data_IF_801191015816
#
_entry.id   IF_801191015816
#
_cell.length_a   1.000
_cell.length_b   1.000
_cell.length_c   1.000
_cell.angle_alpha   90.00
_cell.angle_beta   90.00
_cell.angle_gamma   90.00
#
_symmetry.space_group_name_H-M   'P 1'
#
loop_
_entity.id
_entity.type
_entity.pdbx_description
1 polymer ?
#
# COMPACT_ATOMS: atom_id res chain seq x y z
N UNK A 1 -15.29 27.28 42.31
CA UNK A 1 -14.88 26.80 41.56
C UNK A 1 -13.43 27.42 41.70
N UNK A 2 -12.94 28.51 41.67
CA UNK A 2 -11.78 28.96 41.49
C UNK A 2 -10.47 28.30 42.80
N UNK A 3 -11.28 28.45 44.12
CA UNK A 3 -10.98 27.98 45.08
C UNK A 3 -10.55 26.46 45.04
N UNK A 4 -11.25 25.69 44.15
CA UNK A 4 -10.41 24.25 44.37
C UNK A 4 -9.51 24.55 43.11
N UNK A 5 -9.52 24.86 42.34
CA UNK A 5 -7.96 25.06 41.14
C UNK A 5 -6.82 25.12 41.96
N UNK A 6 -6.96 26.57 42.53
CA UNK A 6 -5.77 26.89 43.65
C UNK A 6 -5.03 25.57 44.69
N UNK A 7 -6.05 25.68 45.05
CA UNK A 7 -5.61 24.18 46.18
C UNK A 7 -4.94 23.39 44.83
N UNK A 8 -5.35 22.38 44.16
CA UNK A 8 -5.04 21.40 43.73
C UNK A 8 -3.83 21.54 42.89
N UNK A 9 -3.48 22.94 42.46
CA UNK A 9 -1.68 23.11 41.44
C UNK A 9 -0.92 23.47 42.79
N UNK A 10 -1.50 23.92 44.24
CA UNK A 10 -0.57 24.49 45.45
C UNK A 10 0.05 22.71 46.03
N UNK A 11 -1.02 21.98 45.63
CA UNK A 11 -0.81 20.95 46.54
C UNK A 11 0.51 19.67 45.11
N UNK A 12 -0.09 20.00 43.95
CA UNK A 12 0.82 19.18 43.31
C UNK A 12 2.16 19.81 43.11
N UNK A 13 2.14 21.43 43.99
CA UNK A 13 4.06 21.59 43.60
C UNK A 13 4.66 21.43 45.01
N UNK A 14 3.60 21.06 45.94
CA UNK A 14 4.46 20.79 47.52
C UNK A 14 5.01 19.23 46.84
N UNK A 15 4.48 18.16 46.18
CA UNK A 15 5.33 16.95 46.41
C UNK A 15 5.70 16.93 44.98
N UNK A 16 6.41 17.87 44.50
CA UNK A 16 6.51 17.28 42.96
C UNK A 16 7.34 16.61 42.20
N UNK A 17 8.33 15.61 42.91
CA UNK A 17 8.92 14.12 43.05
C UNK A 17 7.74 13.26 42.72
N UNK A 18 7.02 13.21 43.45
CA UNK A 18 5.59 12.37 43.14
C UNK A 18 4.71 12.50 42.39
N UNK A 19 4.10 13.66 41.82
CA UNK A 19 3.77 14.54 41.08
C UNK A 19 4.50 13.93 39.79
N UNK A 20 5.84 14.21 39.68
CA UNK A 20 6.68 13.98 38.32
C UNK A 20 6.51 12.39 37.87
N UNK A 21 6.60 11.73 39.30
CA UNK A 21 7.17 10.08 38.72
C UNK A 21 5.62 9.72 38.28
N UNK A 22 4.12 10.25 38.89
CA UNK A 22 2.99 9.77 38.30
C UNK A 22 3.08 10.20 36.70
N UNK A 23 3.43 11.74 36.50
CA UNK A 23 3.38 12.28 35.15
C UNK A 23 3.98 11.06 34.28
N UNK A 24 5.32 11.05 34.69
CA UNK A 24 5.80 9.97 33.56
C UNK A 24 5.78 8.36 33.54
N UNK A 25 4.88 8.28 34.79
CA UNK A 25 4.64 6.59 34.34
C UNK A 25 3.14 7.29 33.23
N UNK A 26 2.34 8.22 33.05
CA UNK A 26 1.34 8.53 32.64
C UNK A 26 1.53 8.46 31.24
N UNK A 27 2.91 9.65 31.17
CA UNK A 27 3.67 9.97 29.34
C UNK A 27 4.56 8.58 28.48
N UNK A 28 4.86 7.65 29.26
CA UNK A 28 5.16 6.66 29.06
C UNK A 28 4.26 5.45 28.83
N UNK A 29 3.22 5.53 29.06
CA UNK A 29 1.67 4.66 28.76
C UNK A 29 0.93 5.06 27.71
N UNK A 30 1.39 6.57 27.56
CA UNK A 30 0.58 7.36 26.02
C UNK A 30 1.43 7.29 25.45
N UNK A 31 2.81 7.81 25.01
CA UNK A 31 3.70 7.26 24.81
C UNK A 31 3.77 5.48 23.86
N UNK A 32 3.97 4.57 24.63
CA UNK A 32 3.95 3.33 23.99
C UNK A 32 2.58 3.11 23.58
N UNK A 33 1.60 3.22 23.99
CA UNK A 33 0.32 3.12 23.49
C UNK A 33 -0.02 4.08 21.86
N UNK A 34 0.42 5.42 21.44
CA UNK A 34 0.42 6.35 20.31
C UNK A 34 1.27 5.83 19.40
N UNK A 35 2.19 5.89 19.70
CA UNK A 35 3.74 5.27 19.22
C UNK A 35 3.32 3.89 18.35
N UNK A 36 2.53 2.92 19.14
CA UNK A 36 2.19 1.09 18.14
C UNK A 36 1.44 1.69 17.33
N UNK A 37 0.01 1.69 17.85
CA UNK A 37 -0.99 2.39 17.28
C UNK A 37 -0.80 3.32 15.75
N UNK A 38 0.40 4.21 15.91
CA UNK A 38 0.90 4.99 14.85
C UNK A 38 1.53 4.02 14.04
N UNK A 39 2.15 2.95 14.41
CA UNK A 39 2.80 2.45 13.34
C UNK A 39 2.23 1.48 12.35
N UNK A 40 0.84 0.51 13.46
CA UNK A 40 -0.05 -0.12 12.57
C UNK A 40 -0.69 1.04 11.58
N UNK A 41 -1.01 1.80 11.86
CA UNK A 41 -1.88 2.66 10.75
C UNK A 41 -1.19 3.21 9.90
N UNK A 42 0.36 3.49 10.03
CA UNK A 42 1.02 3.96 9.12
C UNK A 42 1.58 2.73 8.14
N UNK A 43 2.05 1.89 8.51
CA UNK A 43 2.06 0.52 7.87
C UNK A 43 1.05 -0.22 7.08
N UNK A 44 -0.12 -0.11 6.91
CA UNK A 44 -1.90 -0.30 6.72
C UNK A 44 -1.72 0.76 5.61
N UNK A 45 -1.37 1.66 5.58
CA UNK A 45 -1.55 3.24 4.81
C UNK A 45 -0.53 2.92 3.95
N UNK A 46 0.42 1.95 4.13
CA UNK A 46 1.85 2.12 3.15
C UNK A 46 1.29 1.13 2.28
N UNK A 47 0.90 0.03 2.58
CA UNK A 47 0.73 -1.41 2.24
C UNK A 47 -0.92 -1.12 1.22
N UNK A 48 -1.79 -0.22 1.15
CA UNK A 48 -3.04 -0.01 1.11
C UNK A 48 -2.46 0.69 -0.09
N UNK A 49 -1.21 1.91 -0.33
CA UNK A 49 -0.68 2.39 -1.50
C UNK A 49 -0.09 1.89 -2.43
N UNK A 50 0.63 0.38 -1.65
CA UNK A 50 1.62 -0.04 -2.34
C UNK A 50 0.62 -0.98 -4.03
N UNK A 51 -0.46 -1.30 -2.83
CA UNK A 51 -1.63 -2.31 -3.67
C UNK A 51 -2.25 -1.67 -5.07
N UNK A 52 -2.93 -0.01 -4.70
CA UNK A 52 -2.68 0.93 -5.53
C UNK A 52 -2.63 1.08 -6.36
N UNK A 53 -0.88 1.34 -6.01
CA UNK A 53 0.03 1.30 -7.29
C UNK A 53 0.14 0.02 -8.06
N UNK A 54 -0.08 -1.52 -8.02
CA UNK A 54 -0.05 -2.40 -8.78
C UNK A 54 -0.98 -2.60 -9.34
N UNK A 55 -2.19 -1.96 -8.96
CA UNK A 55 -3.61 -2.36 -10.13
C UNK A 55 -4.84 -1.75 -8.93
N UNK A 56 -6.13 -1.63 -9.86
CA UNK A 56 -6.90 -1.74 -8.66
C UNK A 56 -7.44 -2.74 -7.71
N UNK A 57 -8.13 -2.61 -7.02
CA UNK A 57 -8.67 -4.09 -6.08
C UNK A 57 -9.86 -4.30 -6.55
N UNK A 58 -10.27 -4.10 -7.19
CA UNK A 58 -11.82 -4.51 -8.45
C UNK A 58 -11.21 -4.90 -10.04
N UNK A 59 -9.89 -4.98 -10.15
CA UNK A 59 -9.87 -5.91 -11.25
C UNK A 59 -9.23 -7.74 -10.73
N UNK A 60 -9.83 -8.26 -11.75
CA UNK A 60 -9.33 -9.89 -11.83
C UNK A 60 -8.35 -9.98 -13.07
N UNK A 61 -7.83 -10.78 -12.82
CA UNK A 61 -6.77 -11.14 -14.10
C UNK A 61 -7.44 -12.38 -14.50
N UNK A 62 -7.77 -13.05 -15.45
CA UNK A 62 -8.09 -14.14 -15.90
C UNK A 62 -6.96 -14.82 -16.91
N UNK A 63 -6.38 -15.81 -16.66
CA UNK A 63 -5.42 -16.44 -17.45
C UNK A 63 -6.07 -17.55 -18.58
N UNK A 64 -6.12 -17.24 -20.25
CA UNK A 64 -6.53 -18.58 -20.82
C UNK A 64 -5.42 -19.49 -20.80
N UNK A 65 -6.17 -20.67 -21.48
CA UNK A 65 -5.32 -21.58 -21.82
C UNK A 65 -4.22 -21.38 -23.08
N UNK A 66 -3.22 -21.49 -23.43
CA UNK A 66 -2.14 -20.95 -24.82
C UNK A 66 -1.57 -22.52 -25.22
N UNK A 67 -1.88 -23.31 -24.49
CA UNK A 67 -0.86 -24.53 -24.62
C UNK A 67 -1.84 -25.47 -25.60
N UNK A 68 -3.06 -25.65 -26.10
CA UNK A 68 -3.72 -26.15 -27.07
C UNK A 68 -4.95 -27.45 -26.39
N UNK A 69 -4.61 -27.72 -24.93
CA UNK A 69 -4.94 -28.73 -24.16
C UNK A 69 -6.62 -28.87 -23.99
N UNK A 70 -6.87 -27.23 -24.02
CA UNK A 70 -8.23 -27.39 -23.72
C UNK A 70 -8.87 -25.95 -24.21
N UNK A 71 -9.30 -26.25 -25.38
CA UNK A 71 -9.62 -25.25 -26.63
C UNK A 71 -10.94 -24.63 -25.92
N UNK A 72 -11.80 -25.19 -25.09
CA UNK A 72 -12.70 -24.17 -23.92
C UNK A 72 -12.56 -23.48 -23.55
N UNK A 73 -10.92 -23.09 -22.84
CA UNK A 73 -10.51 -22.06 -22.20
C UNK A 73 -9.63 -21.42 -23.01
N UNK A 74 -9.49 -21.16 -24.34
CA UNK A 74 -8.73 -20.47 -24.87
C UNK A 74 -9.71 -18.71 -24.91
N UNK A 75 -8.60 -17.71 -24.71
CA UNK A 75 -9.11 -16.39 -24.75
C UNK A 75 -9.25 -16.17 -26.07
N UNK A 76 -10.75 -15.98 -26.53
CA UNK A 76 -10.61 -15.15 -28.11
C UNK A 76 -11.63 -13.75 -27.59
N UNK A 77 -11.91 -13.13 -28.83
CA UNK A 77 -12.90 -12.33 -28.85
C UNK A 77 -14.25 -12.38 -28.60
N UNK A 78 -14.87 -13.80 -28.73
CA UNK A 78 -15.88 -14.59 -28.58
C UNK A 78 -16.22 -14.66 -26.99
N UNK A 79 -14.78 -15.34 -26.24
CA UNK A 79 -15.12 -15.77 -25.14
C UNK A 79 -14.69 -14.18 -23.81
N UNK A 80 -13.93 -13.57 -24.50
CA UNK A 80 -14.29 -11.89 -23.67
C UNK A 80 -15.13 -11.36 -23.76
N UNK A 81 -16.33 -11.38 -25.06
CA UNK A 81 -17.52 -11.27 -25.23
C UNK A 81 -18.68 -12.02 -24.18
N UNK A 82 -18.36 -12.97 -23.84
CA UNK A 82 -18.93 -14.19 -23.02
C UNK A 82 -18.60 -13.69 -21.27
N UNK A 83 -17.43 -13.52 -20.84
CA UNK A 83 -17.11 -12.75 -19.77
C UNK A 83 -17.50 -11.36 -19.49
N UNK A 84 -17.72 -10.57 -20.55
CA UNK A 84 -18.13 -9.58 -20.03
C UNK A 84 -19.95 -9.27 -19.86
N UNK A 85 -20.41 -10.21 -19.98
CA UNK A 85 -22.12 -10.17 -19.76
C UNK A 85 -21.80 -11.27 -18.27
N UNK A 86 -21.50 -11.48 -17.60
CA UNK A 86 -21.14 -12.08 -15.97
C UNK A 86 -21.75 -11.06 -15.73
N UNK A 87 -22.56 -11.45 -14.51
CA UNK A 87 -23.37 -10.27 -13.31
C UNK A 87 -22.26 -9.55 -12.65
N UNK A 88 -22.36 -8.18 -12.60
CA UNK A 88 -21.38 -7.37 -11.98
C UNK A 88 -20.13 -6.99 -12.19
N UNK A 89 -19.75 -7.59 -13.76
CA UNK A 89 -18.84 -6.88 -14.46
C UNK A 89 -18.95 -5.71 -15.14
N UNK A 90 -18.43 -4.70 -15.39
CA UNK A 90 -18.78 -3.48 -15.90
C UNK A 90 -17.86 -2.97 -17.42
N UNK A 91 -16.83 -4.07 -17.66
CA UNK A 91 -15.77 -4.42 -18.76
C UNK A 91 -14.67 -5.61 -18.56
N UNK A 92 -14.42 -6.29 -19.53
CA UNK A 92 -13.15 -7.22 -19.54
C UNK A 92 -12.44 -6.77 -21.24
N UNK A 93 -11.25 -6.00 -20.67
CA UNK A 93 -10.00 -6.13 -21.06
C UNK A 93 -9.29 -6.82 -21.83
N UNK A 94 -9.38 -7.18 -23.05
CA UNK A 94 -8.31 -8.64 -23.60
C UNK A 94 -6.47 -7.53 -23.32
N UNK A 95 -5.63 -9.04 -22.88
CA UNK A 95 -4.81 -8.33 -22.26
C UNK A 95 -4.00 -9.51 -23.48
N UNK A 96 -2.46 -9.38 -23.91
CA UNK A 96 -1.33 -10.12 -24.77
C UNK A 96 -0.54 -9.53 -23.95
N UNK A 97 0.31 -10.46 -23.54
CA UNK A 97 1.35 -10.43 -22.76
C UNK A 97 2.86 -11.26 -23.42
N UNK A 98 3.77 -10.39 -23.96
CA UNK A 98 5.22 -10.88 -24.16
C UNK A 98 6.30 -10.80 -23.82
N UNK A 99 7.12 -11.52 -23.55
CA UNK A 99 8.19 -11.62 -23.12
C UNK A 99 9.28 -10.88 -24.17
N UNK A 100 10.24 -9.45 -24.07
CA UNK A 100 10.79 -9.76 -24.87
C UNK A 100 12.37 -9.10 -24.56
N UNK A 101 13.58 -9.62 -25.25
CA UNK A 101 14.66 -9.11 -24.82
C UNK A 101 14.57 -7.43 -25.35
N UNK A 102 15.12 -6.45 -25.14
CA UNK A 102 15.31 -5.01 -25.12
C UNK A 102 16.37 -4.26 -25.19
N UNK A 103 16.76 -3.32 -26.21
CA UNK A 103 17.97 -2.82 -26.04
C UNK A 103 17.70 -1.61 -26.24
N UNK A 104 19.12 -0.87 -25.33
CA UNK A 104 18.80 0.82 -25.12
C UNK A 104 20.33 1.16 -25.43
N UNK A 105 20.88 1.69 -26.23
CA UNK A 105 21.98 2.17 -26.48
C UNK A 105 23.17 0.73 -26.09
N UNK A 106 23.97 0.72 -25.24
CA UNK A 106 24.72 -0.41 -24.47
C UNK A 106 24.05 -0.90 -23.42
N UNK A 107 22.68 -0.94 -23.56
CA UNK A 107 22.11 -2.03 -22.05
C UNK A 107 20.49 -2.56 -22.64
N UNK A 108 20.81 -3.71 -22.57
CA UNK A 108 19.70 -4.97 -22.29
C UNK A 108 19.36 -5.26 -21.41
N UNK A 109 17.91 -5.60 -21.66
CA UNK A 109 16.97 -6.16 -20.23
C UNK A 109 15.91 -6.89 -20.86
N UNK A 110 15.32 -7.55 -20.36
CA UNK A 110 14.14 -8.94 -20.51
C UNK A 110 12.89 -8.25 -19.62
N UNK A 111 12.34 -7.92 -21.00
CA UNK A 111 10.83 -7.43 -19.95
C UNK A 111 9.73 -7.82 -20.36
N UNK A 112 8.71 -7.42 -20.18
CA UNK A 112 7.34 -7.60 -20.31
C UNK A 112 6.64 -6.80 -20.91
N UNK A 113 6.30 -7.16 -22.58
CA UNK A 113 5.20 -6.51 -22.90
C UNK A 113 4.10 -6.78 -22.50
N UNK A 114 3.22 -5.94 -22.41
CA UNK A 114 1.63 -6.22 -21.68
C UNK A 114 0.99 -5.29 -22.94
N UNK A 115 0.37 -5.78 -24.34
CA UNK A 115 -0.66 -4.76 -25.00
C UNK A 115 -1.61 -4.91 -24.35
N UNK A 116 -2.29 -3.63 -24.56
CA UNK A 116 -4.05 -3.57 -23.75
C UNK A 116 -4.72 -2.49 -24.87
N UNK A 117 -6.27 -2.64 -24.93
CA UNK A 117 -7.09 -1.91 -25.64
C UNK A 117 -7.18 -0.22 -24.98
N UNK A 118 -6.93 0.50 -25.82
CA UNK A 118 -6.49 1.84 -25.80
C UNK A 118 -7.60 2.60 -24.39
N UNK A 119 -8.81 1.73 -24.29
CA UNK A 119 -10.27 2.05 -22.95
C UNK A 119 -9.09 2.16 -21.71
N UNK A 120 -8.41 0.64 -21.60
CA UNK A 120 -7.90 0.52 -20.49
C UNK A 120 -6.14 1.71 -20.37
N UNK A 121 -5.62 1.71 -21.20
CA UNK A 121 -4.31 2.61 -21.13
C UNK A 121 -4.79 4.09 -20.82
N UNK A 122 -5.85 4.61 -21.34
CA UNK A 122 -6.50 5.84 -21.04
C UNK A 122 -6.79 5.97 -19.41
N UNK A 123 -7.00 4.51 -18.61
CA UNK A 123 -7.23 5.05 -17.02
C UNK A 123 -5.54 4.95 -16.24
N UNK A 124 -4.68 4.69 -17.24
CA UNK A 124 -3.00 4.44 -16.73
C UNK A 124 -2.88 6.06 -16.30
N UNK A 125 -2.17 6.02 -15.05
CA UNK A 125 -1.59 7.36 -14.42
C UNK A 125 -0.31 7.52 -15.58
N UNK A 126 -0.47 8.70 -15.90
CA UNK A 126 1.00 9.26 -16.86
C UNK A 126 2.11 10.07 -15.66
N UNK A 127 2.94 10.05 -16.01
CA UNK A 127 3.74 10.71 -15.10
C UNK A 127 4.59 11.48 -16.03
N UNK A 128 4.93 11.33 -17.74
CA UNK A 128 5.62 11.70 -18.40
C UNK A 128 5.00 11.39 -19.70
N UNK A 129 4.73 12.28 -20.57
CA UNK A 129 4.49 11.92 -22.32
C UNK A 129 3.36 11.54 -22.65
N UNK A 130 2.82 11.01 -23.36
CA UNK A 130 1.48 10.47 -23.62
C UNK A 130 1.05 9.02 -23.72
N UNK A 131 -0.17 8.56 -23.72
CA UNK A 131 -0.40 7.05 -24.07
C UNK A 131 0.00 6.69 -25.77
N UNK A 132 -0.07 5.19 -26.01
CA UNK A 132 0.28 4.81 -26.82
C UNK A 132 -1.24 5.04 -27.94
N UNK A 133 -1.02 5.53 -29.12
CA UNK A 133 -1.96 6.11 -30.19
C UNK A 133 -2.80 4.71 -31.06
N UNK A 134 -3.68 4.76 -30.96
CA UNK A 134 -4.47 3.55 -31.69
C UNK A 134 -4.06 3.68 -33.19
N UNK A 135 -3.72 4.72 -33.83
CA UNK A 135 -3.86 4.87 -35.04
C UNK A 135 -2.10 4.80 -35.47
N UNK A 136 -1.29 4.22 -35.24
CA UNK A 136 -0.16 4.44 -35.28
C UNK A 136 0.36 2.77 -36.43
N UNK A 137 1.16 2.91 -37.51
CA UNK A 137 1.54 1.96 -38.17
C UNK A 137 2.12 1.06 -37.31
N UNK A 138 3.02 1.63 -36.11
CA UNK A 138 3.66 0.74 -35.17
C UNK A 138 3.85 0.83 -34.28
N UNK A 139 3.33 -0.04 -32.89
CA UNK A 139 2.97 0.10 -31.84
C UNK A 139 4.69 1.47 -31.10
N UNK A 140 3.87 2.14 -30.35
CA UNK A 140 3.92 3.07 -29.24
C UNK A 140 4.62 2.57 -27.81
N UNK A 141 5.54 2.59 -27.11
CA UNK A 141 5.62 2.12 -26.30
C UNK A 141 5.51 3.01 -24.98
N UNK A 142 4.88 2.73 -23.59
CA UNK A 142 4.26 3.66 -22.76
C UNK A 142 5.26 2.80 -21.69
N UNK A 143 6.15 2.77 -20.97
CA UNK A 143 7.44 2.30 -20.27
C UNK A 143 6.88 2.37 -18.71
N UNK A 144 6.68 1.64 -17.88
CA UNK A 144 6.32 1.27 -16.50
C UNK A 144 7.78 2.54 -15.86
N UNK A 145 7.17 3.00 -14.20
CA UNK A 145 8.08 3.89 -14.03
C UNK A 145 9.70 3.14 -13.41
N UNK A 146 10.11 1.78 -13.20
CA UNK A 146 10.68 1.01 -13.10
C UNK A 146 11.23 0.28 -13.94
N UNK A 147 10.72 0.32 -15.23
CA UNK A 147 11.15 -0.64 -16.34
C UNK A 147 12.53 -0.97 -17.24
N UNK A 148 13.37 0.85 -16.57
CA UNK A 148 14.31 0.82 -16.83
C UNK A 148 15.50 0.12 -15.82
N UNK A 149 15.35 -0.14 -14.45
CA UNK A 149 15.49 -0.59 -13.88
C UNK A 149 15.87 -2.12 -13.97
N UNK A 150 15.38 -2.99 -15.22
CA UNK A 150 15.98 -4.41 -15.52
C UNK A 150 17.00 -4.02 -16.59
N UNK A 151 17.35 -3.30 -16.84
CA UNK A 151 18.43 -3.04 -17.83
C UNK A 151 19.82 -2.59 -17.77
N UNK A 152 20.52 -3.45 -18.03
CA UNK A 152 22.21 -3.66 -17.53
C UNK A 152 23.46 -3.80 -18.77
N UNK A 153 24.13 -2.96 -18.58
CA UNK A 153 25.32 -2.68 -19.72
C UNK A 153 26.14 -4.42 -19.49
N UNK A 154 25.59 -5.11 -20.85
CA UNK A 154 26.72 -6.73 -20.51
C UNK A 154 27.68 -6.52 -20.34
N UNK A 155 28.65 -5.71 -21.02
CA UNK A 155 30.56 -5.88 -20.87
C UNK A 155 31.10 -5.35 -18.97
N UNK A 156 29.61 -4.19 -18.61
CA UNK A 156 30.49 -3.95 -17.67
C UNK A 156 29.68 -4.37 -16.42
N UNK A 157 28.57 -4.82 -15.93
CA UNK A 157 27.38 -5.69 -15.30
C UNK A 157 26.15 -4.25 -14.83
N UNK A 158 27.06 -3.52 -15.03
CA UNK A 158 26.59 -1.76 -14.69
C UNK A 158 24.68 -1.76 -15.05
N UNK A 159 24.13 -1.60 -13.96
CA UNK A 159 22.62 -1.06 -14.28
C UNK A 159 22.46 0.22 -14.92
N UNK A 160 21.51 0.23 -15.67
CA UNK A 160 21.22 1.99 -16.51
C UNK A 160 21.00 2.86 -15.07
N UNK A 161 19.94 2.47 -14.48
CA UNK A 161 19.78 2.98 -13.27
C UNK A 161 20.76 3.89 -12.66
N UNK A 162 21.71 3.37 -12.36
CA UNK A 162 22.92 3.67 -11.94
C UNK A 162 24.09 4.50 -12.58
N UNK A 163 23.29 4.74 -13.71
CA UNK A 163 24.43 5.26 -15.02
C UNK A 163 23.67 6.65 -15.07
N UNK A 164 25.58 7.81 -16.16
CA UNK A 164 24.76 9.01 -16.03
C UNK A 164 23.78 9.05 -16.95
N UNK A 165 23.61 8.65 -18.00
CA UNK A 165 22.23 7.85 -18.85
C UNK A 165 20.92 7.95 -18.10
N UNK A 166 20.79 7.69 -16.62
CA UNK A 166 19.16 7.63 -16.52
C UNK A 166 18.63 8.67 -16.04
N UNK A 167 19.67 9.99 -15.94
CA UNK A 167 19.10 11.29 -16.60
C UNK A 167 18.59 11.96 -17.66
N UNK A 168 18.55 11.38 -18.41
CA UNK A 168 18.64 11.47 -20.19
C UNK A 168 16.47 11.45 -20.05
N UNK A 169 15.90 12.36 -21.06
CA UNK A 169 14.30 12.04 -21.44
C UNK A 169 14.37 10.75 -21.98
N UNK A 170 13.63 10.10 -21.86
CA UNK A 170 13.70 8.91 -22.61
C UNK A 170 12.66 9.02 -24.08
N UNK A 171 11.68 10.20 -23.25
CA UNK A 171 10.96 10.57 -24.63
C UNK A 171 11.02 10.41 -25.48
N UNK A 172 10.46 10.08 -26.90
CA UNK A 172 10.47 10.23 -28.17
C UNK A 172 11.77 8.98 -28.80
N UNK A 173 12.60 8.51 -28.15
CA UNK A 173 13.24 8.01 -28.35
C UNK A 173 13.22 6.51 -28.58
N UNK A 174 14.04 5.65 -29.74
CA UNK A 174 13.77 4.19 -30.05
C UNK A 174 14.17 2.99 -28.94
N UNK A 175 13.59 2.01 -28.69
CA UNK A 175 13.92 0.90 -28.23
C UNK A 175 13.80 -0.30 -29.37
N UNK A 176 14.89 -0.29 -29.27
CA UNK A 176 15.04 -2.16 -30.15
C UNK A 176 14.67 -3.50 -29.09
N UNK A 177 13.38 -3.59 -29.81
CA UNK A 177 12.43 -4.87 -29.11
C UNK A 177 12.84 -6.14 -29.99
N UNK A 178 13.21 -7.43 -29.25
CA UNK A 178 13.07 -8.97 -30.14
C UNK A 178 12.17 -9.57 -29.16
N UNK A 179 10.75 -9.58 -29.56
CA UNK A 179 9.91 -10.41 -28.65
C UNK A 179 9.78 -12.49 -29.18
N UNK A 180 10.20 -12.90 -28.40
CA UNK A 180 10.27 -14.16 -27.94
C UNK A 180 11.94 -13.52 -27.64
N UNK A 181 12.49 -15.87 -27.12
CA UNK A 181 13.99 -15.80 -26.64
C UNK A 181 14.43 -16.74 -27.92
N UNK A 182 14.26 -16.76 -28.76
CA UNK A 182 15.07 -16.83 -30.15
C UNK A 182 15.84 -16.12 -30.57
N UNK A 183 17.46 -16.18 -30.67
CA UNK A 183 18.48 -15.47 -31.16
C UNK A 183 18.05 -14.91 -32.75
N UNK A 184 17.27 -15.88 -33.62
CA UNK A 184 17.15 -15.38 -34.75
C UNK A 184 15.80 -14.52 -35.12
N UNK A 185 14.82 -14.37 -33.93
CA UNK A 185 14.08 -13.22 -33.95
C UNK A 185 14.31 -11.87 -34.36
N UNK A 186 12.80 -11.43 -34.93
CA UNK A 186 13.40 -10.24 -35.68
C UNK A 186 13.37 -8.89 -34.53
N UNK A 187 14.40 -8.16 -34.86
CA UNK A 187 14.22 -6.91 -33.71
C UNK A 187 13.76 -5.84 -34.57
N UNK A 188 12.56 -5.30 -33.28
CA UNK A 188 11.85 -3.77 -33.78
C UNK A 188 11.97 -3.11 -33.22
N UNK A 189 12.25 -1.61 -34.03
CA UNK A 189 12.58 -0.33 -33.11
C UNK A 189 11.26 0.17 -33.31
N UNK A 190 10.95 0.36 -31.65
CA UNK A 190 9.92 1.08 -31.31
C UNK A 190 10.06 1.80 -30.74
N UNK A 191 8.83 3.29 -30.68
CA UNK A 191 9.02 4.38 -30.09
C UNK A 191 8.88 4.48 -28.53
N UNK A 192 9.86 5.26 -27.39
CA UNK A 192 8.77 5.53 -26.32
C UNK A 192 8.11 6.38 -26.44
N UNK A 193 6.74 6.36 -25.87
CA UNK A 193 5.75 8.14 -26.17
C UNK A 193 5.59 8.59 -24.93
N UNK A 194 5.80 7.64 -23.46
CA UNK A 194 5.22 8.02 -22.41
C UNK A 194 6.46 7.30 -21.32
N UNK A 195 6.03 7.80 -19.68
CA UNK A 195 6.41 6.44 -19.03
C UNK A 195 5.15 6.76 -17.73
N UNK A 196 5.00 5.74 -17.35
CA UNK A 196 3.65 5.69 -16.55
C UNK A 196 4.11 6.24 -15.02
N UNK A 197 3.26 6.75 -13.88
CA UNK A 197 3.40 6.90 -12.76
C UNK A 197 3.64 5.86 -11.52
N UNK A 198 2.96 4.69 -12.46
CA UNK A 198 2.72 2.97 -11.61
C UNK A 198 3.75 2.27 -11.85
N UNK A 199 4.00 2.05 -10.28
CA UNK A 199 5.63 1.19 -10.14
C UNK A 199 5.45 -0.34 -10.59
N UNK A 200 6.02 -0.41 -11.88
CA UNK A 200 5.65 -1.45 -12.69
C UNK A 200 6.86 -1.48 -13.28
N UNK A 201 7.56 -2.41 -14.17
CA UNK A 201 8.51 -2.85 -14.38
C UNK A 201 8.49 -3.56 -16.57
N UNK A 202 6.78 -3.45 -16.50
CA UNK A 202 6.72 -3.92 -17.78
C UNK A 202 6.55 -2.86 -18.57
N UNK A 203 6.82 -3.41 -19.82
CA UNK A 203 6.41 -1.90 -20.92
C UNK A 203 4.63 -2.41 -21.64
N UNK A 204 4.17 -1.61 -21.94
CA UNK A 204 2.69 -1.58 -22.23
C UNK A 204 2.42 -0.49 -23.80
N UNK A 205 1.77 -1.15 -24.76
CA UNK A 205 1.67 -0.79 -26.01
C UNK A 205 0.28 -0.90 -26.15
N UNK A 206 -0.41 -0.70 -27.25
CA UNK A 206 -1.77 -0.22 -27.92
C UNK A 206 -1.78 -1.80 -28.29
N UNK A 207 -3.18 -2.26 -28.13
CA UNK A 207 -3.16 -4.23 -28.55
C UNK A 207 -3.66 -4.20 -30.15
N UNK A 208 -4.50 -2.87 -30.65
CA UNK A 208 -4.83 -3.47 -31.98
C UNK A 208 -3.43 -3.58 -32.39
N UNK A 209 -2.87 -1.92 -32.48
CA UNK A 209 -1.92 -1.44 -32.99
C UNK A 209 -1.10 -2.89 -33.09
N UNK A 210 -0.53 -3.26 -32.03
CA UNK A 210 0.44 -4.65 -31.76
C UNK A 210 -0.13 -5.91 -32.53
N UNK A 211 -1.49 -6.17 -32.83
CA UNK A 211 -2.05 -7.56 -33.35
C UNK A 211 -1.99 -6.80 -35.16
N UNK A 212 -2.31 -6.04 -35.55
CA UNK A 212 -2.19 -5.55 -36.97
C UNK A 212 -0.51 -5.34 -37.06
N UNK A 213 0.40 -4.80 -36.18
CA UNK A 213 2.10 -5.25 -36.41
C UNK A 213 2.85 -6.53 -36.76
N UNK A 214 2.18 -6.68 -36.04
CA UNK A 214 2.52 -8.99 -35.85
C UNK A 214 2.12 -9.43 -36.74
N UNK A 215 0.88 -9.07 -37.24
CA UNK A 215 0.56 -10.03 -38.49
C UNK A 215 1.30 -9.42 -40.10
N UNK A 216 1.11 -8.12 -39.92
CA UNK A 216 2.24 -7.46 -41.22
C UNK A 216 3.39 -8.27 -41.38
N UNK A 217 4.05 -8.46 -40.25
CA UNK A 217 5.54 -8.96 -39.96
C UNK A 217 5.83 -10.62 -39.50
N UNK A 218 4.63 -11.33 -40.15
CA UNK A 218 4.58 -12.85 -39.44
C UNK A 218 6.01 -13.69 -40.37
N UNK A 219 6.19 -14.40 -39.67
CA UNK A 219 7.25 -15.48 -40.44
C UNK A 219 6.36 -16.59 -40.56
N UNK A 220 6.72 -17.66 -42.04
CA UNK A 220 6.34 -18.68 -42.28
C UNK A 220 4.91 -19.05 -41.96
N UNK A 221 3.69 -18.00 -41.87
CA UNK A 221 2.47 -17.61 -41.67
C UNK A 221 2.18 -18.32 -40.10
N UNK A 222 3.14 -18.21 -39.51
CA UNK A 222 2.98 -17.92 -37.64
C UNK A 222 2.65 -16.37 -36.89
N UNK A 223 2.00 -15.81 -36.68
CA UNK A 223 2.21 -14.84 -35.37
C UNK A 223 3.65 -14.74 -34.14
N UNK A 224 4.25 -14.18 -34.36
CA UNK A 224 4.82 -13.97 -33.38
C UNK A 224 4.12 -14.03 -31.60
N UNK A 225 4.33 -14.77 -30.61
CA UNK A 225 3.43 -14.69 -29.43
C UNK A 225 2.46 -14.68 -29.52
N UNK A 226 1.52 -15.98 -30.74
CA UNK A 226 0.44 -16.82 -30.65
C UNK A 226 0.89 -18.07 -30.67
N UNK A 227 -0.05 -18.91 -29.46
CA UNK A 227 -0.04 -20.29 -29.66
C UNK A 227 -0.48 -21.10 -30.95
N UNK A 228 0.36 -22.10 -31.38
CA UNK A 228 -0.19 -23.25 -32.66
C UNK A 228 -0.74 -24.21 -32.22
N UNK A 229 -1.51 -24.68 -33.32
CA UNK A 229 -2.43 -26.36 -32.61
C UNK A 229 -1.10 -27.55 -32.52
N UNK A 230 -1.81 -28.38 -32.41
CA UNK A 230 -0.68 -30.06 -31.90
C UNK A 230 0.00 -30.64 -33.07
N UNK A 231 -0.37 -29.48 -34.43
CA UNK A 231 0.10 -29.60 -35.87
C UNK A 231 1.16 -28.89 -36.41
N UNK A 232 1.39 -27.73 -35.24
CA UNK A 232 2.19 -26.16 -35.65
C UNK A 232 1.20 -24.96 -36.29
N UNK A 233 0.06 -26.06 -36.39
CA UNK A 233 -0.89 -24.46 -37.51
C UNK A 233 -1.10 -23.57 -36.75
N UNK A 234 -1.01 -21.98 -37.17
CA UNK A 234 -1.60 -20.89 -36.16
C UNK A 234 -2.91 -21.11 -36.11
N UNK A 235 -4.13 -20.69 -35.17
CA UNK A 235 -5.29 -20.51 -35.04
C UNK A 235 -5.92 -19.85 -35.91
N UNK A 236 -6.97 -19.79 -36.10
CA UNK A 236 -8.25 -18.66 -36.93
C UNK A 236 -8.31 -17.63 -36.32
N UNK A 237 -8.23 -17.96 -34.87
CA UNK A 237 -8.68 -16.60 -34.61
C UNK A 237 -7.72 -16.27 -33.77
N UNK A 238 -7.35 -14.90 -33.20
CA UNK A 238 -6.67 -14.26 -32.33
C UNK A 238 -6.88 -14.71 -30.62
N UNK A 239 -5.84 -15.41 -29.72
CA UNK A 239 -5.82 -15.84 -28.56
C UNK A 239 -5.03 -14.99 -27.92
N UNK A 240 -5.79 -14.62 -26.36
CA UNK A 240 -5.48 -13.90 -25.59
C UNK A 240 -4.76 -14.88 -24.33
N UNK A 241 -3.51 -14.44 -23.94
CA UNK A 241 -3.12 -14.91 -22.70
C UNK A 241 -3.85 -14.61 -21.44
N UNK A 242 -4.69 -13.68 -21.52
CA UNK A 242 -5.07 -13.13 -20.29
C UNK A 242 -5.95 -12.08 -20.85
N UNK A 243 -6.68 -11.50 -19.66
CA UNK A 243 -7.87 -10.56 -19.97
C UNK A 243 -8.14 -10.15 -18.28
N UNK A 244 -8.14 -8.77 -18.05
CA UNK A 244 -8.78 -7.92 -16.87
C UNK A 244 -10.11 -7.61 -16.82
N UNK A 245 -10.40 -8.48 -15.78
CA UNK A 245 -12.29 -8.54 -15.81
C UNK A 245 -12.27 -7.21 -14.66
N UNK A 246 -13.13 -6.45 -14.36
CA UNK A 246 -13.27 -5.01 -13.88
C UNK A 246 -15.01 -5.34 -13.26
N UNK A 247 -14.95 -5.76 -11.86
CA UNK A 247 -16.13 -5.54 -11.15
C UNK A 247 -16.33 -4.16 -10.95
N UNK A 248 -17.94 -4.22 -10.95
CA UNK A 248 -18.52 -2.86 -10.64
C UNK A 248 -17.85 -2.86 -9.30
N UNK A 249 -17.96 -3.09 -8.07
CA UNK A 249 -17.92 -2.90 -6.67
C UNK A 249 -16.60 -4.34 -6.33
N UNK A 250 -15.78 -3.55 -4.99
CA UNK A 250 -14.70 -4.65 -4.41
C UNK A 250 -15.57 -5.51 -3.94
N UNK A 251 -17.42 -5.33 -3.35
CA UNK A 251 -17.80 -6.54 -3.09
C UNK A 251 -17.95 -7.98 -4.11
N UNK A 252 -18.26 -7.98 -5.24
CA UNK A 252 -18.40 -8.12 -6.02
C UNK A 252 -17.30 -9.27 -6.21
N UNK A 253 -16.03 -8.86 -5.92
CA UNK A 253 -14.95 -9.20 -6.48
C UNK A 253 -15.06 -11.06 -6.33
N UNK A 254 -15.17 -11.45 -4.87
CA UNK A 254 -15.04 -12.77 -4.87
C UNK A 254 -16.10 -13.61 -5.39
N UNK A 255 -17.64 -13.65 -5.60
CA UNK A 255 -18.32 -13.61 -6.59
C UNK A 255 -18.05 -14.17 -8.18
N UNK A 256 -17.42 -12.93 -8.78
CA UNK A 256 -16.95 -12.72 -9.89
C UNK A 256 -15.50 -14.20 -9.73
N UNK A 257 -14.70 -13.80 -9.20
CA UNK A 257 -13.51 -14.54 -9.27
C UNK A 257 -13.93 -16.31 -9.02
N UNK A 258 -15.13 -16.53 -7.93
CA UNK A 258 -15.59 -18.04 -7.93
C UNK A 258 -16.15 -18.70 -9.64
N UNK A 259 -17.10 -17.64 -9.80
CA UNK A 259 -17.57 -17.68 -11.25
C UNK A 259 -16.22 -18.51 -12.34
N UNK A 260 -15.59 -17.37 -11.95
CA UNK A 260 -14.70 -17.45 -13.57
C UNK A 260 -13.82 -18.73 -13.31
N UNK A 261 -13.29 -19.31 -11.78
CA UNK A 261 -13.07 -20.47 -11.42
C UNK A 261 -13.50 -21.45 -11.51
N UNK A 262 -15.19 -21.34 -11.48
CA UNK A 262 -15.60 -22.45 -11.43
C UNK A 262 -15.99 -22.86 -13.36
N UNK A 263 -16.08 -21.79 -13.46
CA UNK A 263 -15.62 -21.97 -15.46
C UNK A 263 -13.66 -22.48 -15.64
N UNK A 264 -13.09 -22.60 -14.96
CA UNK A 264 -11.98 -23.57 -15.45
C UNK A 264 -10.83 -22.67 -15.49
N UNK A 265 -11.08 -21.23 -15.02
CA UNK A 265 -10.03 -20.12 -15.38
C UNK A 265 -9.24 -20.22 -14.20
N UNK A 266 -7.57 -19.63 -14.21
CA UNK A 266 -6.83 -19.61 -13.36
C UNK A 266 -7.48 -17.67 -13.33
N UNK A 267 -7.50 -17.23 -11.79
CA UNK A 267 -7.88 -15.96 -11.85
C UNK A 267 -6.40 -15.49 -10.88
N UNK A 268 -6.69 -14.21 -10.91
CA UNK A 268 -5.03 -13.77 -10.10
C UNK A 268 -6.22 -12.50 -9.49
N UNK A 269 -6.58 -11.84 -8.23
CA UNK A 269 -6.74 -10.58 -8.06
C UNK A 269 -5.90 -10.07 -6.81
N UNK A 270 -5.81 -8.33 -6.71
CA UNK A 270 -5.34 -7.48 -5.96
C UNK A 270 -6.09 -7.99 -4.06
N UNK A 271 -7.29 -7.98 -4.38
CA UNK A 271 -8.62 -8.47 -3.38
C UNK A 271 -7.56 -9.13 -2.63
N UNK A 272 -7.45 -10.69 -3.07
CA UNK A 272 -7.00 -11.73 -2.30
C UNK A 272 -5.41 -11.41 -1.55
N UNK A 273 -4.82 -10.59 -2.05
CA UNK A 273 -3.66 -9.83 -1.72
C UNK A 273 -3.63 -8.86 -0.51
N UNK A 274 -4.61 -8.18 -0.59
CA UNK A 274 -4.88 -7.06 0.38
C UNK A 274 -5.85 -7.80 1.33
N UNK A 275 -6.67 -8.70 1.18
CA UNK A 275 -7.15 -9.35 2.34
C UNK A 275 -6.21 -10.21 3.56
N UNK A 276 -4.99 -10.65 2.65
CA UNK A 276 -4.02 -11.31 3.37
C UNK A 276 -2.68 -10.76 3.95
N UNK A 277 -2.79 -9.52 4.00
CA UNK A 277 -2.11 -8.76 4.38
C UNK A 277 -3.21 -8.25 5.64
N UNK A 278 -4.09 -7.57 5.39
CA UNK A 278 -4.83 -7.25 6.41
C UNK A 278 -4.87 -8.18 7.80
N UNK A 279 -4.81 -9.27 7.15
CA UNK A 279 -4.71 -10.34 8.59
C UNK A 279 -3.97 -10.17 9.49
N UNK A 280 -2.25 -10.63 8.64
CA UNK A 280 -1.39 -9.99 8.93
C UNK A 280 -0.83 -9.42 9.80
N UNK A 281 -1.40 -8.19 9.36
CA UNK A 281 -1.44 -6.93 10.06
C UNK A 281 -2.37 -6.28 11.11
N UNK A 282 -3.93 -7.46 11.22
CA UNK A 282 -4.51 -7.30 12.28
C UNK A 282 -4.41 -7.90 13.16
N UNK A 283 -3.15 -9.61 12.74
CA UNK A 283 -1.93 -10.31 14.09
C UNK A 283 -1.14 -9.00 14.94
N UNK A 284 -0.44 -8.10 13.87
CA UNK A 284 0.38 -7.23 14.78
C UNK A 284 0.09 -6.43 15.07
N UNK A 285 -1.16 -5.57 14.96
CA UNK A 285 -1.77 -4.92 15.80
C UNK A 285 -2.25 -4.95 17.10
N UNK A 286 -3.00 -6.69 16.95
CA UNK A 286 -3.48 -7.11 18.51
C UNK A 286 -1.78 -7.52 19.54
N UNK A 287 -0.70 -7.96 18.80
CA UNK A 287 0.39 -7.87 19.75
C UNK A 287 0.87 -6.42 20.04
N UNK A 288 1.02 -5.86 19.53
CA UNK A 288 1.05 -4.39 19.74
C UNK A 288 0.23 -3.63 20.44
N UNK A 289 -1.01 -4.11 20.41
CA UNK A 289 -2.34 -3.58 21.67
C UNK A 289 -1.87 -4.16 22.69
N UNK A 290 -1.49 -5.50 22.80
CA UNK A 290 -1.32 -6.41 23.88
C UNK A 290 -0.27 -5.47 25.00
N UNK A 291 0.93 -5.30 24.18
CA UNK A 291 2.17 -4.73 24.68
C UNK A 291 1.60 -2.81 25.54
N UNK A 292 0.87 -2.57 24.53
CA UNK A 292 0.35 -1.07 25.12
C UNK A 292 -0.96 -1.01 26.20
N UNK A 293 -1.30 -2.68 26.57
CA UNK A 293 -2.62 -2.63 27.23
C UNK A 293 -1.70 -2.65 28.43
N UNK A 294 -0.89 -3.66 28.61
CA UNK A 294 0.10 -3.73 29.76
C UNK A 294 0.77 -2.30 30.25
N UNK A 295 1.55 -2.37 29.30
CA UNK A 295 2.40 -0.46 29.61
C UNK A 295 0.46 0.61 30.57
N UNK A 296 -0.50 0.44 29.87
CA UNK A 296 -1.53 1.54 30.48
C UNK A 296 -1.62 0.44 31.79
N UNK A 297 -1.86 -1.02 32.61
CA UNK A 297 -1.99 -1.52 33.46
C UNK A 297 -1.27 -0.84 34.37
N UNK A 298 0.20 -1.13 34.34
CA UNK A 298 1.45 -0.53 34.95
C UNK A 298 0.68 0.81 35.31
N UNK A 299 0.52 2.18 34.79
CA UNK A 299 0.65 3.38 34.70
C UNK A 299 -0.93 3.70 35.69
N UNK A 300 -1.91 2.95 35.47
CA UNK A 300 -3.10 2.77 36.50
C UNK A 300 -2.74 2.71 37.49
N UNK A 301 -2.08 1.61 38.18
CA UNK A 301 -1.35 0.79 39.48
C UNK A 301 -0.70 1.89 39.85
N UNK A 302 0.44 3.01 38.82
CA UNK A 302 0.98 3.95 39.81
C UNK A 302 0.30 5.04 39.97
N UNK A 303 -0.54 5.46 38.98
CA UNK A 303 -1.57 6.48 39.41
C UNK A 303 -2.21 6.02 41.21
N UNK A 304 -3.27 4.89 40.79
CA UNK A 304 -3.68 4.83 42.14
C UNK A 304 -2.71 4.28 43.37
N UNK A 305 -1.40 4.51 43.25
CA UNK A 305 -0.96 3.71 44.24
C UNK A 305 -0.14 5.35 44.76
N UNK A 306 0.02 6.26 43.73
CA UNK A 306 0.37 7.70 44.11
C UNK A 306 -1.08 8.31 45.16
N UNK A 307 -1.92 8.11 44.36
CA UNK A 307 -3.36 8.65 45.09
C UNK A 307 -3.62 8.13 46.24
N UNK A 308 -3.63 7.07 46.05
CA UNK A 308 -3.80 6.22 47.75
C UNK A 308 -2.85 6.82 48.70
N UNK A 309 -1.91 7.10 48.39
CA UNK A 309 -0.70 7.62 49.32
C UNK A 309 -0.92 8.94 49.72
N UNK A 310 -1.51 10.05 48.47
CA UNK A 310 -1.81 11.50 49.04
C UNK A 310 -3.28 11.61 49.74
N UNK A 311 -4.19 10.24 49.74
CA UNK A 311 -5.17 10.38 50.74
C UNK A 311 -4.95 10.34 52.05
N UNK A 312 -3.98 9.43 52.38
CA UNK A 312 -3.13 8.86 53.91
C UNK A 312 -2.89 9.94 54.31
N UNK A 313 -1.79 10.66 53.38
CA UNK A 313 -0.81 11.83 54.09
C UNK A 313 -1.93 13.29 54.74
N UNK A 314 -3.27 13.12 53.71
CA UNK A 314 -3.71 14.04 54.18
C UNK A 314 -5.02 13.92 55.44
N UNK A 315 -5.12 12.29 55.69
CA UNK A 315 -6.07 12.27 56.49
C UNK A 315 -6.72 12.67 57.35
N UNK A 316 -5.35 14.12 57.99
CA UNK A 316 -6.36 14.67 59.13
C UNK A 316 -7.16 16.38 58.46
N UNK A 317 -6.37 16.60 57.63
CA UNK A 317 -6.88 17.68 57.19
C UNK A 317 -8.68 17.04 56.28
N UNK A 318 -8.56 15.96 55.77
CA UNK A 318 -9.90 15.58 55.17
C UNK A 318 -11.02 15.23 56.66
N UNK A 319 -10.12 15.04 58.28
CA UNK A 319 -11.02 14.86 59.14
C UNK A 319 -11.83 15.75 59.68
N UNK A 320 -11.17 17.04 59.64
CA UNK A 320 -10.84 18.45 60.45
C UNK A 320 -12.23 18.64 59.04
N UNK A 321 -11.61 18.53 57.70
CA UNK A 321 -13.10 19.09 56.52
C UNK A 321 -14.55 18.48 57.24
N UNK A 322 -14.35 17.27 57.15
CA UNK A 322 -15.26 16.69 57.64
C UNK A 322 -16.27 17.40 59.08
N UNK A 323 -15.56 17.82 60.00
CA UNK A 323 -15.91 17.78 60.98
C UNK A 323 -16.56 19.28 60.92
N UNK A 324 -15.79 20.00 59.61
CA UNK A 324 -16.47 21.51 59.22
C UNK A 324 -17.80 21.14 58.57
N UNK A 325 -18.41 20.43 58.64
CA UNK A 325 -19.73 20.09 57.38
C UNK A 325 -19.41 19.50 55.92
N UNK A 326 -17.95 19.49 55.47
CA UNK A 326 -17.76 19.23 53.86
C UNK A 326 -18.69 17.87 53.50
N UNK A 327 -19.25 18.10 52.32
CA UNK A 327 -19.73 16.43 51.89
C UNK A 327 -18.30 15.77 51.34
N UNK A 328 -19.15 14.44 51.69
CA UNK A 328 -17.90 13.54 50.66
C UNK A 328 -18.04 13.71 49.32
N UNK A 329 -18.94 13.64 48.55
CA UNK A 329 -18.80 14.27 47.45
C UNK A 329 -18.13 15.11 46.75
N UNK A 330 -17.92 16.38 47.65
CA UNK A 330 -16.97 16.95 46.69
C UNK A 330 -16.30 16.94 47.59
N UNK A 331 -15.12 16.04 48.28
CA UNK A 331 -14.00 15.78 48.81
C UNK A 331 -13.59 14.44 47.43
N UNK A 332 -14.65 13.80 46.94
CA UNK A 332 -14.35 12.66 46.02
C UNK A 332 -13.91 13.45 44.74
N UNK A 333 -15.34 14.83 44.25
CA UNK A 333 -15.03 15.60 42.80
C UNK A 333 -12.98 16.49 43.20
N UNK A 334 -12.96 16.53 44.15
CA UNK A 334 -11.27 17.39 44.54
C UNK A 334 -10.09 16.24 44.02
N UNK A 335 -10.04 15.10 44.72
CA UNK A 335 -9.78 14.07 43.91
C UNK A 335 -9.39 13.57 42.48
N UNK A 336 -10.94 13.35 41.77
CA UNK A 336 -11.22 12.98 40.48
C UNK A 336 -10.27 14.44 39.69
N UNK A 337 -10.62 15.00 39.98
CA UNK A 337 -10.03 16.58 39.66
C UNK A 337 -8.39 16.62 39.53
N UNK A 338 -7.80 16.28 40.65
CA UNK A 338 -6.02 16.65 40.58
C UNK A 338 -5.94 14.85 40.23
N UNK A 339 -6.79 14.24 39.71
CA UNK A 339 -5.65 12.79 38.99
C UNK A 339 -6.02 12.88 37.23
N UNK A 340 -7.71 13.83 37.23
CA UNK A 340 -7.49 14.58 35.83
C UNK A 340 -6.85 15.59 35.18
N UNK A 341 -6.34 16.61 36.06
CA UNK A 341 -5.36 17.14 35.83
C UNK A 341 -4.06 16.74 35.39
N UNK A 342 -3.07 15.21 36.37
CA UNK A 342 -2.54 14.49 35.87
C UNK A 342 -2.57 14.05 34.33
N UNK A 343 -3.50 13.20 34.53
CA UNK A 343 -4.00 12.65 33.27
C UNK A 343 -3.81 12.79 32.22
N UNK A 344 -4.41 14.69 32.17
CA UNK A 344 -4.19 15.71 30.68
C UNK A 344 -3.08 16.19 30.31
N UNK A 345 -2.14 16.30 32.00
CA UNK A 345 -0.83 16.87 31.54
C UNK A 345 -0.21 15.80 31.23
N UNK A 346 0.17 14.88 31.46
CA UNK A 346 0.38 13.53 31.03
C UNK A 346 0.37 12.96 30.05
N UNK A 347 -0.98 12.84 29.68
CA UNK A 347 -2.01 12.82 28.02
C UNK A 347 -1.29 13.77 27.00
N UNK A 348 -1.16 15.08 27.14
CA UNK A 348 -0.50 16.05 26.44
C UNK A 348 1.04 16.07 26.22
N UNK A 349 1.82 15.64 26.93
CA UNK A 349 3.34 15.67 27.26
C UNK A 349 3.54 14.22 26.08
N UNK A 350 3.12 13.54 26.76
CA UNK A 350 2.91 12.07 26.12
C UNK A 350 2.61 11.98 24.68
N UNK A 351 1.78 12.71 23.99
CA UNK A 351 1.23 12.37 22.93
C UNK A 351 2.00 13.54 21.70
N UNK A 352 2.87 14.78 22.31
CA UNK A 352 3.73 15.26 21.68
C UNK A 352 5.35 14.76 21.80
N UNK A 353 5.48 14.09 22.61
CA UNK A 353 6.33 12.97 22.54
C UNK A 353 6.40 12.04 21.90
N UNK A 354 5.22 11.39 21.90
CA UNK A 354 4.83 10.89 20.72
C UNK A 354 5.15 11.06 19.42
N UNK A 355 4.57 12.32 18.86
CA UNK A 355 4.67 12.93 17.59
C UNK A 355 6.20 13.19 17.55
N UNK A 356 7.37 13.32 18.40
CA UNK A 356 8.60 13.75 17.45
C UNK A 356 9.38 12.10 18.01
N UNK A 357 8.85 11.06 18.15
CA UNK A 357 9.54 9.99 18.32
C UNK A 357 9.01 9.30 16.93
N UNK A 358 7.76 9.32 16.72
CA UNK A 358 7.33 9.24 15.58
C UNK A 358 7.96 9.61 14.42
N UNK A 359 7.97 11.38 14.28
CA UNK A 359 8.48 11.93 12.84
C UNK A 359 10.08 11.35 13.17
N UNK A 360 11.15 11.77 14.34
CA UNK A 360 12.15 11.73 13.70
C UNK A 360 12.73 9.98 14.16
N UNK A 361 12.10 9.08 15.12
CA UNK A 361 12.92 8.41 15.23
C UNK A 361 12.11 6.67 13.98
N UNK A 362 11.18 6.74 13.87
CA UNK A 362 10.27 6.05 13.02
C UNK A 362 10.50 6.37 12.18
N UNK A 363 10.26 7.46 11.30
CA UNK A 363 9.68 8.19 10.02
C UNK A 363 11.50 8.51 9.45
N UNK A 364 11.90 9.12 10.13
CA UNK A 364 13.06 9.38 9.77
C UNK A 364 14.58 8.51 9.75
N UNK A 365 14.72 7.99 11.44
CA UNK A 365 15.70 6.93 11.47
C UNK A 365 15.15 5.92 11.01
N UNK A 366 13.98 4.85 10.93
CA UNK A 366 13.49 3.92 10.39
C UNK A 366 13.86 3.72 9.32
N UNK A 367 13.03 4.67 8.68
CA UNK A 367 12.90 4.71 6.78
C UNK A 367 14.30 4.77 6.02
N UNK A 368 15.26 5.00 6.86
CA UNK A 368 16.86 5.10 6.27
C UNK A 368 17.10 4.02 6.78
N UNK A 369 17.29 3.25 8.11
CA UNK A 369 17.68 1.80 8.31
C UNK A 369 17.11 0.48 7.28
N UNK A 370 15.46 0.75 7.46
CA UNK A 370 15.41 -0.36 6.56
C UNK A 370 15.56 -0.09 4.81
N UNK A 371 16.31 1.23 4.67
CA UNK A 371 16.61 1.47 3.27
C UNK A 371 15.39 1.27 2.30
N UNK A 372 14.37 1.62 2.86
CA UNK A 372 12.85 2.11 2.10
C UNK A 372 13.31 3.26 1.12
N UNK A 373 12.10 3.69 0.13
CA UNK A 373 12.24 5.10 -0.55
C UNK A 373 11.79 6.29 0.29
N UNK A 374 12.19 7.24 -0.60
CA UNK A 374 12.00 8.24 0.28
C UNK A 374 10.74 8.51 0.29
N UNK A 375 10.20 9.32 1.64
CA UNK A 375 8.91 9.56 1.58
C UNK A 375 8.18 8.61 2.20
N UNK A 376 8.18 7.55 2.54
CA UNK A 376 7.62 6.50 2.97
C UNK A 376 7.02 6.57 4.48
N UNK A 377 5.80 6.12 4.88
CA UNK A 377 5.38 6.94 6.05
C UNK A 377 5.59 5.69 7.09
N UNK A 378 5.88 5.12 7.70
CA UNK A 378 6.02 3.54 8.72
C UNK A 378 5.16 4.12 10.24
N UNK A 379 5.20 5.64 10.00
CA UNK A 379 4.00 5.85 11.54
C UNK A 379 3.60 6.82 11.09
N UNK A 380 1.75 6.75 11.13
CA UNK A 380 1.30 8.36 11.15
C UNK A 380 -0.04 8.46 12.12
N UNK A 381 0.62 9.19 12.64
CA UNK A 381 -0.61 9.67 14.21
C UNK A 381 -1.94 10.55 13.45
N UNK A 382 -2.89 9.98 13.53
CA UNK A 382 -4.22 10.51 13.21
C UNK A 382 -4.63 11.56 14.30
N UNK A 383 -5.48 12.13 13.70
CA UNK A 383 -6.14 13.19 14.38
C UNK A 383 -7.20 12.27 15.64
N UNK A 384 -7.67 11.40 15.35
CA UNK A 384 -8.46 10.80 16.08
C UNK A 384 -8.12 10.05 17.31
N UNK A 385 -7.05 9.51 16.46
CA UNK A 385 -5.80 8.34 18.03
C UNK A 385 -5.33 9.52 18.80
N UNK A 386 -4.62 10.94 18.27
CA UNK A 386 -4.38 11.44 18.98
C UNK A 386 -5.78 11.97 20.59
N UNK A 387 -6.55 12.91 19.65
CA UNK A 387 -8.00 13.04 20.99
C UNK A 387 -8.45 11.59 21.41
N UNK A 388 -8.50 10.14 20.97
CA UNK A 388 -9.00 9.36 21.57
C UNK A 388 -7.91 8.94 22.54
N UNK A 389 -6.39 9.19 22.61
CA UNK A 389 -5.51 9.18 23.72
C UNK A 389 -5.37 9.80 25.08
N UNK A 390 -5.82 11.26 24.58
CA UNK A 390 -5.83 12.53 25.38
C UNK A 390 -7.00 12.16 26.37
N UNK A 391 -8.25 11.85 25.78
CA UNK A 391 -9.69 11.53 26.84
C UNK A 391 -9.52 10.68 27.33
N UNK A 392 -8.86 9.13 26.95
CA UNK A 392 -8.18 8.13 27.51
C UNK A 392 -7.46 8.44 28.88
N UNK A 393 -6.68 9.01 28.72
CA UNK A 393 -5.26 9.65 30.15
C UNK A 393 -6.18 10.69 30.79
N UNK A 394 -7.35 11.40 30.40
CA UNK A 394 -7.83 11.84 31.71
C UNK A 394 -8.69 11.18 32.27
N UNK A 395 -9.00 10.01 31.61
CA UNK A 395 -10.20 8.75 32.37
C UNK A 395 -9.40 8.06 33.26
N UNK A 396 -8.11 7.86 33.23
CA UNK A 396 -7.25 6.79 33.45
C UNK A 396 -6.76 7.42 35.32
#
# INVERSE_FOLDING_TARGET
MTWIWHMCITNMKQRGVRTLLTILGVVIGVISIVSLLAIGIGVKKELLSTVEQTGSVTEITVYGETEGKRKDRMLTDRKIAELNRIEHVTTVYPRQTMTAAAQYEHYTGYVQMIALPEEYLQQMKIKKGVIPSETGRKPELLLGKNAMDLFYNEATGAGYADSSGAKKDLLQQNLEVQIGMEEEAEKYRLKICGVTDTMSYDIYCNLDVMKKYLKQNRTDGVVEGQPVDANGNPYSEWIYDSAVVKAEDTEYVDQIVKKLQDMGYQVENNKELLDSLQRELKIVQLLLGGIGMIALIVAVIGIGNTMTTSVYDRITDIGVLKVLGCDMDELLYLFLLESGILGAIGGLTGILLSYVITQFGINYFGVKLLSMPKGTRLAVISPKLAIGAFVFSIAL
#
